data_IF_256516020345
#
_entry.id   IF_256516020345
#
_cell.length_a   1.000
_cell.length_b   1.000
_cell.length_c   1.000
_cell.angle_alpha   90.00
_cell.angle_beta   90.00
_cell.angle_gamma   90.00
#
_symmetry.space_group_name_H-M   'P 1'
#
loop_
_entity.id
_entity.type
_entity.pdbx_description
1 polymer ?
#
# COMPACT_ATOMS: atom_id res chain seq x y z
N UNK A 1 -19.15 3.64 -11.97
CA UNK A 1 -18.57 3.12 -11.21
C UNK A 1 -17.41 1.87 -11.90
N UNK A 2 -16.00 2.78 -11.48
CA UNK A 2 -15.03 2.07 -12.58
C UNK A 2 -14.29 0.73 -11.37
N UNK A 3 -14.34 0.20 -11.54
CA UNK A 3 -13.76 -1.20 -10.63
C UNK A 3 -12.27 -1.66 -11.12
N UNK A 4 -11.42 -1.01 -10.87
CA UNK A 4 -9.99 -1.88 -10.40
C UNK A 4 -9.94 -3.25 -11.34
N UNK A 5 -9.11 -3.05 -12.40
CA UNK A 5 -8.91 -4.08 -13.29
C UNK A 5 -7.74 -4.76 -13.43
N UNK A 6 -6.80 -3.95 -12.26
CA UNK A 6 -5.44 -4.85 -12.51
C UNK A 6 -5.30 -5.34 -10.98
N UNK A 7 -5.52 -6.56 -10.31
CA UNK A 7 -5.47 -7.07 -9.17
C UNK A 7 -4.05 -7.68 -9.17
N UNK A 8 -3.28 -7.74 -8.09
CA UNK A 8 -2.22 -8.31 -8.16
C UNK A 8 -1.62 -8.46 -6.48
N UNK A 9 -1.75 -10.04 -6.64
CA UNK A 9 -2.03 -10.55 -4.71
C UNK A 9 0.04 -10.42 -4.57
N UNK A 10 -0.11 -10.53 -3.37
CA UNK A 10 1.47 -10.19 -2.94
C UNK A 10 2.31 -11.65 -2.43
N UNK A 11 3.71 -11.22 -2.96
CA UNK A 11 4.39 -12.70 -3.07
C UNK A 11 4.40 -13.21 -1.77
N UNK A 12 4.53 -12.56 -0.91
CA UNK A 12 4.10 -13.06 0.50
C UNK A 12 3.46 -13.90 0.94
N UNK A 13 2.22 -14.09 -0.27
CA UNK A 13 1.01 -15.04 0.14
C UNK A 13 1.87 -16.71 -0.33
N UNK A 14 2.57 -17.49 0.84
CA UNK A 14 2.79 -18.37 0.30
C UNK A 14 1.51 -19.67 0.60
N UNK A 15 1.91 -20.37 0.02
CA UNK A 15 1.02 -21.60 -0.59
C UNK A 15 0.66 -22.72 0.67
N UNK A 16 0.59 -22.17 1.56
CA UNK A 16 0.13 -22.97 3.10
C UNK A 16 -0.44 -21.84 4.09
N UNK A 17 -0.92 -22.29 5.56
CA UNK A 17 -1.99 -21.84 6.19
C UNK A 17 -1.28 -20.74 6.90
N UNK A 18 -0.31 -19.83 6.43
CA UNK A 18 0.05 -18.60 6.88
C UNK A 18 -0.36 -17.48 6.04
N UNK A 19 -1.65 -17.25 6.08
CA UNK A 19 -2.80 -16.80 4.94
C UNK A 19 -3.10 -15.09 5.67
N UNK A 20 -2.21 -14.50 5.13
CA UNK A 20 -2.69 -12.87 5.14
C UNK A 20 -2.82 -12.54 4.00
N UNK A 21 -3.43 -12.61 3.21
CA UNK A 21 -3.53 -12.36 1.59
C UNK A 21 -4.21 -11.41 1.30
N UNK A 22 -3.12 -10.24 0.68
CA UNK A 22 -3.57 -9.00 0.22
C UNK A 22 -3.71 -8.94 -1.43
N UNK A 23 -4.38 -8.02 -2.08
CA UNK A 23 -4.51 -7.83 -2.95
C UNK A 23 -4.45 -6.22 -3.71
N UNK A 24 -3.77 -5.35 -4.05
CA UNK A 24 -3.55 -4.46 -4.79
C UNK A 24 -4.19 -3.95 -6.19
N UNK A 25 -4.65 -3.03 -6.57
CA UNK A 25 -5.04 -2.64 -8.08
C UNK A 25 -4.61 -1.02 -7.68
N UNK A 26 -4.21 -0.19 -8.82
CA UNK A 26 -3.65 1.04 -8.95
C UNK A 26 -4.54 1.31 -10.13
N UNK A 27 -4.61 2.60 -9.83
CA UNK A 27 -4.90 3.69 -11.24
C UNK A 27 -4.41 4.79 -10.91
N UNK A 28 -4.81 6.05 -11.75
CA UNK A 28 -3.87 7.06 -11.70
C UNK A 28 -4.07 7.84 -10.38
N UNK A 29 -5.46 7.60 -9.60
CA UNK A 29 -5.36 8.59 -8.28
C UNK A 29 -5.78 7.50 -7.17
N UNK A 30 -5.93 6.81 -7.36
CA UNK A 30 -5.89 5.76 -6.30
C UNK A 30 -5.45 4.04 -6.10
N UNK A 31 -5.43 3.85 -5.10
CA UNK A 31 -5.17 2.34 -4.54
C UNK A 31 -5.60 1.80 -3.85
N UNK A 32 -6.72 0.47 -4.36
CA UNK A 32 -7.65 -0.27 -3.83
C UNK A 32 -6.33 -1.41 -3.36
N UNK A 33 -7.26 -1.93 -2.13
CA UNK A 33 -6.75 -3.27 -1.11
C UNK A 33 -7.67 -3.85 -0.39
N UNK A 34 -8.21 -4.89 -1.32
CA UNK A 34 -8.74 -6.30 -0.51
C UNK A 34 -7.92 -7.49 0.18
N UNK A 35 -8.91 -8.19 0.88
CA UNK A 35 -8.27 -9.19 1.33
C UNK A 35 -8.88 -9.94 0.10
N UNK A 36 -7.56 -10.96 -0.06
CA UNK A 36 -7.87 -12.08 -1.23
C UNK A 36 -8.73 -13.22 -0.99
N UNK A 37 -8.70 -13.56 0.26
CA UNK A 37 -10.28 -14.48 0.76
C UNK A 37 -10.97 -14.32 0.06
N UNK A 38 -11.40 -13.10 0.62
CA UNK A 38 -13.10 -12.80 0.86
C UNK A 38 -12.85 -11.59 0.43
N UNK A 39 -12.86 -11.49 -1.26
CA UNK A 39 -12.73 -9.58 -1.42
C UNK A 39 -14.39 -9.57 -1.93
N UNK A 40 -15.35 -10.37 -1.85
CA UNK A 40 -16.82 -9.59 -1.27
C UNK A 40 -16.78 -8.88 -0.01
N UNK A 41 -16.08 -8.71 0.86
CA UNK A 41 -16.37 -8.09 2.17
C UNK A 41 -16.13 -6.58 2.13
N UNK A 42 -15.01 -6.54 1.23
CA UNK A 42 -15.24 -4.86 0.58
C UNK A 42 -13.86 -4.50 0.07
N UNK A 43 -13.51 -3.01 0.07
CA UNK A 43 -11.94 -2.90 -0.79
C UNK A 43 -11.85 -1.35 -0.18
N UNK A 44 -10.81 -1.33 0.16
CA UNK A 44 -10.26 -0.42 0.92
C UNK A 44 -9.84 0.52 -0.60
N UNK A 45 -9.80 2.07 -0.18
CA UNK A 45 -9.86 2.93 -1.48
C UNK A 45 -8.86 3.86 -0.63
N UNK A 46 -7.26 4.26 -1.33
CA UNK A 46 -6.84 4.78 -0.76
C UNK A 46 -6.24 6.11 -1.89
N UNK A 47 -6.05 7.05 -2.06
CA UNK A 47 -5.36 8.36 -2.73
C UNK A 47 -4.22 7.78 -3.37
N UNK A 48 -3.61 7.72 -4.35
CA UNK A 48 -2.18 7.42 -4.90
C UNK A 48 -1.07 7.86 -4.29
N UNK A 49 -1.41 9.59 -4.52
CA UNK A 49 -0.12 10.51 -3.73
C UNK A 49 -0.07 9.82 -1.97
N UNK A 50 -1.21 9.72 -1.37
CA UNK A 50 -0.71 9.04 0.09
C UNK A 50 -0.30 7.81 0.50
N UNK A 51 -0.89 6.65 -0.50
CA UNK A 51 0.01 5.34 -0.81
C UNK A 51 1.21 5.64 -0.55
N UNK A 52 1.52 6.27 -2.09
CA UNK A 52 3.14 6.51 -2.48
C UNK A 52 3.81 6.85 -0.48
N UNK A 53 3.51 8.18 -0.20
CA UNK A 53 4.37 8.42 1.20
C UNK A 53 4.15 7.61 2.37
N UNK A 54 2.97 6.85 1.79
CA UNK A 54 3.15 5.76 3.15
C UNK A 54 3.99 4.16 2.89
N UNK A 55 4.30 3.87 1.71
CA UNK A 55 5.09 3.17 1.15
C UNK A 55 6.56 3.88 1.54
N UNK A 56 6.83 4.78 1.28
CA UNK A 56 8.03 5.60 0.71
C UNK A 56 8.39 5.79 3.02
N UNK A 57 7.76 5.86 3.61
CA UNK A 57 7.80 5.83 5.46
C UNK A 57 8.35 4.96 6.20
N UNK A 58 7.76 3.25 4.73
CA UNK A 58 7.95 2.21 5.75
C UNK A 58 9.43 1.90 5.43
N UNK A 59 10.18 2.45 4.56
CA UNK A 59 11.59 1.78 3.90
C UNK A 59 12.38 2.07 4.93
N UNK A 60 13.13 1.32 5.25
CA UNK A 60 14.27 1.45 6.38
C UNK A 60 14.97 2.79 6.54
N UNK A 61 15.30 3.31 5.02
CA UNK A 61 16.26 4.30 5.17
C UNK A 61 15.71 5.94 4.52
N UNK A 62 14.42 5.49 4.51
CA UNK A 62 13.79 6.47 4.32
C UNK A 62 14.04 8.34 4.89
N UNK A 63 14.50 9.16 4.40
CA UNK A 63 14.14 10.60 5.11
C UNK A 63 13.44 10.98 5.79
N UNK A 64 13.40 10.61 7.29
CA UNK A 64 11.72 10.48 7.92
C UNK A 64 11.81 12.41 7.16
N UNK A 65 10.66 12.46 6.47
CA UNK A 65 9.95 14.12 6.51
C UNK A 65 9.13 14.33 7.62
N UNK A 66 10.13 14.14 8.43
CA UNK A 66 9.53 15.11 9.75
C UNK A 66 8.94 16.52 9.27
N UNK A 67 7.47 16.66 9.37
CA UNK A 67 7.12 18.15 9.39
C UNK A 67 7.38 19.16 10.44
N UNK A 68 8.20 18.57 11.64
CA UNK A 68 8.67 19.44 12.80
C UNK A 68 9.99 19.18 12.76
N UNK A 69 11.09 18.67 11.94
CA UNK A 69 12.40 18.84 11.87
C UNK A 69 12.25 19.47 10.96
N UNK A 70 13.61 20.61 11.03
CA UNK A 70 13.73 21.18 9.81
C UNK A 70 15.56 20.69 9.38
N UNK A 71 15.55 20.43 7.85
CA UNK A 71 16.31 19.47 7.61
C UNK A 71 18.08 20.13 7.53
N UNK A 72 18.53 20.63 9.03
CA UNK A 72 19.81 20.48 9.30
C UNK A 72 20.43 20.16 9.82
N UNK A 73 21.04 18.59 9.57
CA UNK A 73 21.98 18.06 11.05
C UNK A 73 22.40 16.37 10.65
N UNK A 74 23.14 16.76 9.38
CA UNK A 74 24.03 15.72 9.04
C UNK A 74 25.22 16.27 8.90
N UNK A 75 26.01 16.95 9.26
CA UNK A 75 27.64 16.72 9.25
C UNK A 75 28.13 15.35 9.17
#
# INVERSE_FOLDING_TARGET
MTTPDNWRKSSYSGSGDGNACVEIANDLTRVAIRDSKDPAYGTLFVPAGVFATFVEALKPNSPVTDPAIPASMTS
#
